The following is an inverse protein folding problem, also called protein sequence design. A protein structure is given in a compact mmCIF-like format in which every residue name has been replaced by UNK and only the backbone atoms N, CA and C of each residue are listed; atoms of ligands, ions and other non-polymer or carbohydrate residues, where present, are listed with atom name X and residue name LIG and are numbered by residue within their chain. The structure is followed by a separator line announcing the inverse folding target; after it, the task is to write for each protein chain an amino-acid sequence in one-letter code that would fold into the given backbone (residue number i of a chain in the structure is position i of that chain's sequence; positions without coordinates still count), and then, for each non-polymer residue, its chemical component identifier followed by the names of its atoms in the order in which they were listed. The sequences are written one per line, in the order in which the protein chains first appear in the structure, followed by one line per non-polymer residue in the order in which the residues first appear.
data_IF_579835743554
#
_entry.id   IF_579835743554
#
_cell.length_a   1.000
_cell.length_b   1.000
_cell.length_c   1.000
_cell.angle_alpha   90.00
_cell.angle_beta   90.00
_cell.angle_gamma   90.00
#
_symmetry.space_group_name_H-M   'P 1'
#
loop_
_entity.id
_entity.type
_entity.pdbx_description
1 polymer ?
#
# COMPACT_ATOMS: atom_id res chain seq x y z
N UNK A 1 17.74 -15.71 -0.37
CA UNK A 1 16.32 -16.41 -0.20
C UNK A 1 15.71 -14.86 -0.58
N UNK A 2 14.35 -14.72 -1.69
CA UNK A 2 13.41 -13.94 -1.73
C UNK A 2 12.93 -12.82 -0.04
N UNK A 3 13.16 -12.33 -0.42
CA UNK A 3 12.68 -11.17 1.51
C UNK A 3 11.23 -11.17 1.20
N UNK A 4 9.97 -12.13 2.06
CA UNK A 4 8.96 -11.80 2.37
C UNK A 4 8.81 -10.22 2.20
N UNK A 5 7.69 -9.75 0.90
CA UNK A 5 7.61 -8.48 1.24
C UNK A 5 6.40 -8.10 1.76
N UNK A 6 5.77 -7.22 2.83
CA UNK A 6 4.40 -7.56 3.12
C UNK A 6 3.10 -6.52 2.49
N UNK A 7 1.99 -6.59 2.24
CA UNK A 7 1.08 -6.07 1.85
C UNK A 7 1.09 -4.61 1.57
N UNK A 8 1.85 -4.01 2.76
CA UNK A 8 2.02 -2.16 3.05
C UNK A 8 2.94 -2.17 2.16
N UNK A 9 4.48 -3.13 1.79
CA UNK A 9 5.31 -2.84 1.49
C UNK A 9 5.14 -2.87 -0.58
N UNK A 10 4.46 -3.80 -0.86
CA UNK A 10 3.99 -4.46 -2.07
C UNK A 10 3.05 -3.03 -2.85
N UNK A 11 2.27 -2.53 -1.75
CA UNK A 11 1.00 -1.67 -2.12
C UNK A 11 2.39 -0.32 -2.52
N UNK A 12 2.81 0.24 -1.17
CA UNK A 12 3.66 0.92 -1.41
C UNK A 12 4.48 1.22 -3.14
N UNK A 13 5.16 -0.10 -3.40
CA UNK A 13 5.94 -0.39 -4.51
C UNK A 13 5.16 0.09 -6.04
N UNK A 14 3.52 -0.64 -5.77
CA UNK A 14 3.18 -0.10 -6.58
C UNK A 14 2.43 1.03 -6.95
N UNK A 15 2.12 2.39 -6.12
CA UNK A 15 1.87 3.17 -6.00
C UNK A 15 2.95 4.05 -6.34
N UNK A 16 4.15 3.72 -6.06
CA UNK A 16 5.43 4.85 -6.05
C UNK A 16 5.08 5.25 -7.69
N UNK A 17 4.66 4.51 -8.70
CA UNK A 17 4.70 4.54 -10.12
C UNK A 17 3.59 5.62 -10.39
N UNK A 18 2.55 6.08 -10.20
CA UNK A 18 1.34 6.71 -10.18
C UNK A 18 1.29 7.69 -9.12
N UNK A 19 1.12 9.06 -9.95
CA UNK A 19 1.00 10.29 -9.31
C UNK A 19 -0.29 10.18 -8.97
N UNK A 20 -1.41 9.63 -9.35
CA UNK A 20 -2.55 9.55 -8.91
C UNK A 20 -3.24 8.28 -7.46
N UNK A 21 -4.17 8.40 -7.12
CA UNK A 21 -4.96 7.79 -6.47
C UNK A 21 -5.48 6.71 -7.49
N UNK A 22 -5.74 5.27 -6.80
CA UNK A 22 -5.82 4.18 -7.12
C UNK A 22 -7.17 3.23 -5.98
N UNK A 23 -8.08 2.95 -6.53
CA UNK A 23 -8.96 2.14 -6.08
C UNK A 23 -7.80 0.70 -5.44
N UNK A 24 -8.67 0.12 -4.40
CA UNK A 24 -8.20 -1.26 -3.86
C UNK A 24 -8.42 -1.98 -4.85
N UNK A 25 -9.11 -2.47 -6.14
CA UNK A 25 -9.02 -3.45 -6.77
C UNK A 25 -7.96 -2.83 -7.77
N UNK A 26 -7.92 -1.85 -8.50
CA UNK A 26 -6.75 -1.82 -9.23
C UNK A 26 -5.52 -1.73 -8.77
N UNK A 27 -5.07 -1.39 -7.03
CA UNK A 27 -3.60 -1.92 -6.50
C UNK A 27 -4.07 -3.50 -6.37
N UNK A 28 -4.95 -4.27 -6.04
CA UNK A 28 -4.81 -5.84 -5.99
C UNK A 28 -4.62 -6.09 -7.27
N UNK A 29 -5.41 -5.97 -8.36
CA UNK A 29 -4.65 -6.34 -9.87
C UNK A 29 -3.18 -6.08 -10.14
N UNK A 30 -3.35 -4.86 -9.77
CA UNK A 30 -1.77 -4.65 -9.91
C UNK A 30 -0.32 -5.57 -9.23
N UNK A 31 -0.93 -5.54 -7.90
CA UNK A 31 -0.19 -6.61 -7.65
C UNK A 31 -0.12 -7.95 -8.15
N UNK A 32 -1.50 -9.11 -7.97
CA UNK A 32 -1.49 -10.41 -8.42
C UNK A 32 -0.55 -10.24 -10.40
N UNK A 33 -1.03 -9.24 -11.08
CA UNK A 33 -0.68 -9.01 -12.58
C UNK A 33 1.08 -9.01 -12.42
N UNK A 34 1.91 -8.42 -11.24
CA UNK A 34 2.85 -8.37 -11.37
C UNK A 34 3.93 -9.50 -10.44
N UNK A 35 2.79 -10.22 -10.19
CA UNK A 35 3.08 -11.67 -9.08
C UNK A 35 4.32 -11.07 -7.52
N UNK A 36 3.41 -9.43 -7.22
CA UNK A 36 4.62 -9.07 -6.10
C UNK A 36 4.00 -9.90 -4.71
N UNK A 37 2.93 -10.53 -4.61
CA UNK A 37 2.87 -10.68 -3.29
C UNK A 37 1.47 -12.03 -3.54
N UNK A 38 1.34 -12.95 -2.72
CA UNK A 38 0.19 -13.94 -2.84
C UNK A 38 -0.85 -13.99 -1.80
N UNK A 39 -1.81 -13.82 -1.79
CA UNK A 39 -3.29 -13.93 -1.13
C UNK A 39 -3.31 -15.15 -0.51
N UNK A 40 -3.38 -15.61 1.01
CA UNK A 40 -3.79 -17.08 1.23
C UNK A 40 -5.02 -17.03 2.08
N UNK A 41 -5.99 -15.64 1.72
CA UNK A 41 -7.23 -15.67 2.25
C UNK A 41 -8.46 -15.81 1.57
N UNK A 42 -9.16 -15.63 1.75
CA UNK A 42 -11.08 -16.03 1.62
C UNK A 42 -11.15 -14.69 0.88
N UNK A 43 -11.52 -14.14 0.97
CA UNK A 43 -11.31 -11.90 1.24
C UNK A 43 -9.81 -11.57 0.71
N UNK A 44 -9.28 -11.31 -0.14
CA UNK A 44 -7.73 -10.68 -0.44
C UNK A 44 -8.01 -9.18 -0.38
N UNK A 45 -9.33 -8.35 -0.87
CA UNK A 45 -9.74 -7.33 -0.84
C UNK A 45 -9.76 -6.45 0.38
N UNK A 46 -10.41 -7.37 1.42
CA UNK A 46 -11.08 -6.61 2.44
C UNK A 46 -9.69 -6.85 3.27
N UNK A 47 -8.77 -7.68 3.25
CA UNK A 47 -7.55 -7.52 4.40
C UNK A 47 -6.36 -6.23 3.26
N UNK A 48 -6.43 -5.98 1.82
CA UNK A 48 -5.75 -4.93 1.53
C UNK A 48 -6.71 -3.51 1.77
N UNK A 49 -7.40 -3.79 2.02
CA UNK A 49 -8.40 -2.66 2.24
C UNK A 49 -8.20 -2.37 3.88
N UNK A 50 -8.09 -3.22 4.55
CA UNK A 50 -7.83 -2.79 6.20
C UNK A 50 -6.30 -2.60 6.00
N UNK A 51 -5.39 -2.76 6.00
CA UNK A 51 -3.88 -2.54 5.35
C UNK A 51 -3.55 -1.47 5.21
N UNK A 52 -4.49 -0.91 3.91
CA UNK A 52 -4.14 0.32 3.32
C UNK A 52 -4.76 1.17 4.72
N UNK A 53 -5.95 0.96 5.18
CA UNK A 53 -6.25 1.88 6.07
C UNK A 53 -6.00 2.11 7.22
N UNK A 54 -4.94 1.09 7.57
CA UNK A 54 -4.36 1.66 9.18
C UNK A 54 -3.24 1.89 9.19
N UNK A 55 -2.83 2.52 7.91
CA UNK A 55 -2.00 3.17 7.37
C UNK A 55 -2.13 4.03 6.49
N UNK A 56 -3.39 4.75 6.61
CA UNK A 56 -3.47 5.49 5.94
C UNK A 56 -3.60 7.16 6.89
N UNK A 57 -4.00 8.46 5.91
CA UNK A 57 -4.06 9.60 6.46
C UNK A 57 -5.56 9.90 6.26
N UNK A 58 -5.96 10.58 6.81
CA UNK A 58 -7.74 10.86 6.68
C UNK A 58 -8.69 9.47 6.96
N UNK A 59 -7.98 8.16 7.73
CA UNK A 59 -8.94 7.17 8.22
C UNK A 59 -8.79 7.10 9.77
N UNK A 60 -9.77 7.30 10.19
CA UNK A 60 -9.79 7.06 11.86
C UNK A 60 -9.78 5.81 11.93
N UNK A 61 -8.87 4.76 12.58
CA UNK A 61 -8.83 3.01 13.09
C UNK A 61 -8.71 3.64 14.59
N UNK A 62 -8.86 3.00 15.95
CA UNK A 62 -8.56 3.26 16.88
C UNK A 62 -7.28 2.26 17.00
N UNK A 63 -7.20 0.91 15.89
CA UNK A 63 -6.15 0.63 16.04
C UNK A 63 -4.97 1.08 14.53
N UNK A 64 -5.25 2.54 14.47
CA UNK A 64 -4.34 2.96 13.05
C UNK A 64 -2.72 2.98 13.46
N UNK A 65 -2.26 2.84 12.65
CA UNK A 65 -0.28 2.75 13.16
C UNK A 65 -0.14 4.11 12.93
N UNK A 66 0.85 3.94 13.56
CA UNK A 66 1.66 5.52 13.87
C UNK A 66 2.35 6.23 13.22
N UNK A 67 2.41 5.08 11.87
CA UNK A 67 3.59 4.85 10.56
C UNK A 67 2.53 5.04 9.49
N UNK A 68 2.49 6.26 8.66
CA UNK A 68 0.96 6.36 8.04
C UNK A 68 1.77 6.67 6.62
N UNK A 69 1.69 5.89 5.84
CA UNK A 69 2.02 5.50 4.28
C UNK A 69 1.26 6.25 3.12
N UNK A 70 -0.30 5.69 2.92
CA UNK A 70 -1.14 6.04 2.44
C UNK A 70 -1.81 7.47 2.30
N UNK A 71 -2.59 8.18 1.41
CA UNK A 71 -3.05 8.88 1.77
C UNK A 71 -4.58 7.97 1.26
N UNK A 72 -5.78 8.75 1.98
CA UNK A 72 -7.11 8.36 1.38
C UNK A 72 -7.52 9.46 1.09
N UNK A 73 -8.86 9.21 0.04
CA UNK A 73 -9.41 10.32 -1.25
C UNK A 73 -10.53 9.54 -0.43
N UNK A 74 -11.47 10.07 0.31
CA UNK A 74 -12.68 10.23 0.73
C UNK A 74 -13.48 10.20 -0.46
N UNK A 75 -13.38 11.28 -1.66
CA UNK A 75 -14.95 11.17 -2.43
C UNK A 75 -14.79 10.14 -3.60
N UNK A 76 -13.26 9.55 -4.39
CA UNK A 76 -13.56 8.48 -5.29
C UNK A 76 -13.31 7.14 -4.60
N UNK A 77 -12.80 6.68 -3.01
CA UNK A 77 -12.81 5.92 -2.36
C UNK A 77 -11.08 5.08 -2.76
N UNK A 78 -10.40 6.07 -2.66
CA UNK A 78 -9.03 5.89 -3.21
C UNK A 78 -7.86 6.12 -2.91
N UNK A 79 -6.38 5.09 -2.71
CA UNK A 79 -5.11 5.43 -1.94
C UNK A 79 -4.56 5.89 -2.58
N UNK A 80 -3.38 6.59 -2.24
CA UNK A 80 -2.43 7.27 -2.58
C UNK A 80 -1.15 7.55 -1.61
N UNK A 81 0.12 7.39 -2.24
CA UNK A 81 1.03 8.23 -1.25
C UNK A 81 1.01 9.02 -0.63
N UNK A 82 1.25 8.68 1.10
CA UNK A 82 1.41 10.32 1.45
C UNK A 82 2.24 11.53 1.37
N UNK A 83 3.45 10.63 0.65
CA UNK A 83 4.62 11.84 0.87
C UNK A 83 5.31 11.20 -0.34
N UNK A 84 6.47 12.49 -0.90
CA UNK A 84 7.93 11.98 -1.70
C UNK A 84 8.57 11.38 -0.78
N UNK A 85 9.13 11.93 0.66
CA UNK A 85 10.15 11.36 1.26
C UNK A 85 9.90 10.03 2.45
N UNK A 86 8.76 8.74 1.70
CA UNK A 86 8.45 8.08 1.77
C UNK A 86 8.91 7.11 0.64
N UNK A 87 8.80 7.69 -0.51
CA UNK A 87 9.34 7.33 -2.03
C UNK A 87 10.62 7.14 -1.99
N UNK A 88 11.38 8.30 -1.32
CA UNK A 88 13.22 8.50 -1.17
C UNK A 88 13.25 6.96 -0.05
N UNK A 89 13.09 7.64 1.25
CA UNK A 89 13.50 6.57 2.20
C UNK A 89 12.84 4.96 2.06
N UNK A 90 11.95 4.80 1.39
CA UNK A 90 11.89 3.06 1.02
C UNK A 90 12.97 2.88 -0.23
N UNK A 91 13.16 3.51 -1.27
CA UNK A 91 13.99 2.97 -2.54
C UNK A 91 15.41 2.98 -1.56
N UNK A 92 15.91 3.98 -0.60
CA UNK A 92 17.20 3.75 0.03
C UNK A 92 17.48 2.65 0.46
N UNK A 93 16.25 2.01 0.91
CA UNK A 93 16.21 0.72 2.06
C UNK A 93 16.85 -0.34 0.83
N UNK A 94 16.20 -0.21 -0.25
CA UNK A 94 16.22 -1.28 -1.10
C UNK A 94 17.35 -1.73 -1.55
N UNK A 95 18.84 -0.59 -1.47
CA UNK A 95 19.67 -0.67 -2.01
C UNK A 95 21.00 -0.40 -1.13
N UNK A 96 20.51 -1.06 0.43
CA UNK A 96 21.55 -1.33 1.77
C UNK A 96 21.41 -2.65 2.39
N UNK A 97 21.43 -3.61 1.21
CA UNK A 97 21.40 -4.85 1.75
C UNK A 97 21.76 -5.67 0.24
#
# INVERSE_FOLDING_TARGET
MKKRRTITEVAIEILKHFDETLSVLKIYAKIIGNSLYEFHVQDPLSVLKVELGGHAVGIDYLSASSKKYFLYDKRNHTFGLANIQTKYENVKKKYLY
#
